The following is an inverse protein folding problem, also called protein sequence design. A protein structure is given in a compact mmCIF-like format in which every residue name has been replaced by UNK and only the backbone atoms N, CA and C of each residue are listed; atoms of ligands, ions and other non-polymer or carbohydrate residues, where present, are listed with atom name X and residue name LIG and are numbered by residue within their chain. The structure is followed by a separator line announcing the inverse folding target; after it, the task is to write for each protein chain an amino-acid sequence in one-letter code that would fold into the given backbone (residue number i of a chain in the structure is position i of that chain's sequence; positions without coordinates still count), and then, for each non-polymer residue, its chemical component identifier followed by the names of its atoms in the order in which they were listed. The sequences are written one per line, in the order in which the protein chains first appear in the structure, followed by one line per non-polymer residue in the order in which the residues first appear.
data_IF_291158478745
#
_entry.id   IF_291158478745
#
_cell.length_a   1.000
_cell.length_b   1.000
_cell.length_c   1.000
_cell.angle_alpha   90.00
_cell.angle_beta   90.00
_cell.angle_gamma   90.00
#
_symmetry.space_group_name_H-M   'P 1'
#
loop_
_entity.id
_entity.type
_entity.pdbx_description
1 polymer ?
#
# COMPACT_ATOMS: atom_id res chain seq x y z
N UNK A 1 -38.65 -10.35 -0.04
CA UNK A 1 -37.09 -10.48 1.22
C UNK A 1 -35.93 -9.39 0.40
N UNK A 2 -35.29 -8.41 0.85
CA UNK A 2 -33.89 -8.75 0.25
C UNK A 2 -32.96 -9.03 0.90
N UNK A 3 -31.88 -9.56 0.17
CA UNK A 3 -30.73 -10.85 0.83
C UNK A 3 -29.99 -9.82 2.00
N UNK A 4 -30.08 -8.45 2.02
CA UNK A 4 -29.83 -7.34 3.26
C UNK A 4 -30.44 -7.85 4.35
N UNK A 5 -31.42 -7.63 4.10
CA UNK A 5 -32.76 -7.97 5.22
C UNK A 5 -32.09 -9.26 6.02
N UNK A 6 -32.07 -10.45 5.20
CA UNK A 6 -31.88 -11.67 5.60
C UNK A 6 -30.72 -11.93 6.45
N UNK A 7 -29.47 -11.27 6.05
CA UNK A 7 -28.68 -11.28 6.81
C UNK A 7 -28.09 -10.67 8.31
N UNK A 8 -29.31 -9.19 7.95
CA UNK A 8 -29.24 -8.42 9.31
C UNK A 8 -29.63 -9.48 10.84
N UNK A 9 -30.98 -9.77 9.80
CA UNK A 9 -32.09 -10.77 11.23
C UNK A 9 -30.95 -11.91 11.52
N UNK A 10 -30.22 -12.66 10.53
CA UNK A 10 -29.19 -13.45 11.16
C UNK A 10 -27.56 -13.17 12.09
N UNK A 11 -28.08 -11.76 12.48
CA UNK A 11 -26.88 -12.06 13.19
C UNK A 11 -27.49 -12.11 14.84
N UNK A 12 -27.07 -12.72 15.18
CA UNK A 12 -27.62 -12.82 16.86
C UNK A 12 -27.81 -11.55 17.49
N UNK A 13 -28.69 -10.78 17.83
CA UNK A 13 -29.10 -9.19 18.83
C UNK A 13 -28.58 -9.82 20.08
N UNK A 14 -27.22 -9.36 20.17
CA UNK A 14 -26.83 -9.41 21.88
C UNK A 14 -27.78 -8.70 22.29
N UNK A 15 -27.67 -9.64 23.42
CA UNK A 15 -29.45 -9.43 24.29
C UNK A 15 -28.69 -8.42 25.50
N UNK A 16 -27.35 -7.99 25.06
CA UNK A 16 -26.91 -6.49 25.94
C UNK A 16 -26.55 -5.78 24.35
N UNK A 17 -27.91 -4.77 24.06
CA UNK A 17 -27.41 -3.96 23.23
C UNK A 17 -26.77 -3.35 21.85
N UNK A 18 -27.53 -3.61 21.23
CA UNK A 18 -26.71 -3.58 19.68
C UNK A 18 -26.24 -2.40 19.47
N UNK A 19 -24.87 -2.35 18.84
CA UNK A 19 -23.50 -1.72 19.00
C UNK A 19 -24.82 -0.06 19.12
N UNK A 20 -24.13 0.82 19.76
CA UNK A 20 -24.72 1.69 19.97
C UNK A 20 -24.17 3.17 18.81
N UNK A 21 -25.85 2.90 18.02
CA UNK A 21 -25.79 4.50 17.12
C UNK A 21 -24.76 5.28 17.38
N UNK A 22 -23.26 5.87 16.91
CA UNK A 22 -22.56 7.11 17.50
C UNK A 22 -23.74 8.50 17.83
N UNK A 23 -23.32 9.03 19.02
CA UNK A 23 -24.22 9.94 19.41
C UNK A 23 -23.80 10.86 18.58
N UNK A 24 -24.60 12.24 18.39
CA UNK A 24 -23.84 13.54 17.53
C UNK A 24 -22.99 13.89 18.17
N UNK A 25 -22.85 14.23 19.51
CA UNK A 25 -21.26 14.14 19.98
C UNK A 25 -19.95 13.68 20.00
N UNK A 26 -20.42 11.92 19.99
CA UNK A 26 -19.33 11.24 19.42
C UNK A 26 -19.06 11.44 17.81
N UNK A 27 -19.75 11.80 17.06
CA UNK A 27 -19.76 12.07 15.50
C UNK A 27 -19.01 13.18 15.68
N UNK A 28 -18.91 14.18 16.52
CA UNK A 28 -18.63 15.07 15.82
C UNK A 28 -17.14 15.43 16.35
N UNK A 29 -16.47 14.42 17.56
CA UNK A 29 -15.36 13.92 18.02
C UNK A 29 -14.88 13.54 16.88
N UNK A 30 -15.34 12.31 16.68
CA UNK A 30 -14.40 11.34 15.12
C UNK A 30 -14.35 12.08 14.45
N UNK A 31 -15.42 13.23 13.99
CA UNK A 31 -15.16 14.13 12.61
C UNK A 31 -13.99 15.09 12.75
N UNK A 32 -13.13 15.60 14.16
CA UNK A 32 -12.34 16.46 14.98
C UNK A 32 -11.02 15.44 14.59
N UNK A 33 -11.15 14.38 15.21
CA UNK A 33 -9.84 13.52 14.76
C UNK A 33 -9.34 13.17 13.80
N UNK A 34 -10.29 12.61 12.97
CA UNK A 34 -10.21 12.57 11.45
C UNK A 34 -9.75 14.00 10.82
N UNK A 35 -10.10 14.89 11.23
CA UNK A 35 -8.96 16.38 10.55
C UNK A 35 -8.02 16.50 11.12
N UNK A 36 -7.43 15.72 12.45
CA UNK A 36 -6.72 15.51 13.43
C UNK A 36 -5.23 14.93 12.70
N UNK A 37 -6.24 13.77 12.52
CA UNK A 37 -5.32 12.58 11.73
C UNK A 37 -4.69 13.45 10.29
N UNK A 38 -5.65 14.03 9.63
CA UNK A 38 -5.52 13.87 8.02
C UNK A 38 -4.22 15.00 8.26
N UNK A 39 -4.29 15.90 8.91
CA UNK A 39 -3.32 17.05 9.22
C UNK A 39 -2.49 16.76 9.70
N UNK A 40 -1.93 15.95 11.11
CA UNK A 40 -0.47 15.28 11.42
C UNK A 40 -0.02 14.72 10.29
N UNK A 41 -0.40 13.58 9.13
CA UNK A 41 0.11 12.92 8.50
C UNK A 41 0.42 13.71 6.84
N UNK A 42 0.20 15.11 7.00
CA UNK A 42 0.50 16.16 5.85
C UNK A 42 -0.19 15.87 4.61
N UNK A 43 -1.59 15.20 4.86
CA UNK A 43 -2.74 14.72 4.21
C UNK A 43 -2.31 13.58 3.44
N UNK A 44 -1.26 13.22 3.48
CA UNK A 44 -0.81 11.82 2.98
C UNK A 44 -1.97 10.64 3.14
N UNK A 45 -2.33 10.73 3.90
CA UNK A 45 -3.67 9.24 4.82
C UNK A 45 -4.80 9.75 3.61
N UNK A 46 -5.20 8.71 3.20
CA UNK A 46 -6.66 8.59 2.66
C UNK A 46 -7.12 7.71 3.29
N UNK A 47 -9.03 7.42 3.01
CA UNK A 47 -9.62 6.97 4.12
C UNK A 47 -9.38 5.45 4.67
N UNK A 48 -8.62 4.84 3.96
CA UNK A 48 -8.30 3.46 4.26
C UNK A 48 -7.39 3.76 5.25
N UNK A 49 -6.36 4.32 5.44
CA UNK A 49 -4.95 4.52 6.21
C UNK A 49 -6.42 5.40 7.71
N UNK A 50 -6.61 6.39 7.28
CA UNK A 50 -7.32 6.87 8.29
C UNK A 50 -8.31 6.04 9.22
N UNK A 51 -8.84 5.36 8.70
CA UNK A 51 -9.42 4.21 9.42
C UNK A 51 -8.81 3.41 10.27
N UNK A 52 -7.58 2.86 10.21
CA UNK A 52 -6.85 2.10 10.41
C UNK A 52 -5.84 3.29 11.70
N UNK A 53 -5.97 4.26 11.97
CA UNK A 53 -5.62 4.88 12.75
C UNK A 53 -6.68 5.41 14.07
N UNK A 54 -8.15 5.52 13.22
CA UNK A 54 -8.85 5.31 14.53
C UNK A 54 -8.90 4.32 14.79
N UNK A 55 -9.23 3.50 14.06
CA UNK A 55 -8.68 1.77 14.76
C UNK A 55 -8.00 1.34 16.12
N UNK A 56 -6.90 1.78 15.38
CA UNK A 56 -5.44 1.62 16.28
C UNK A 56 -5.43 2.86 17.93
N UNK A 57 -6.51 3.48 17.27
CA UNK A 57 -7.26 4.84 18.96
C UNK A 57 -8.15 3.61 19.94
N UNK A 58 -8.73 2.91 19.17
CA UNK A 58 -9.63 1.87 19.61
C UNK A 58 -11.36 2.72 19.06
N UNK A 59 -11.13 3.23 18.13
CA UNK A 59 -12.38 3.86 17.55
C UNK A 59 -12.83 3.57 16.34
N UNK A 60 -14.10 2.44 16.18
CA UNK A 60 -14.55 1.98 15.22
C UNK A 60 -14.87 3.04 14.46
N UNK A 61 -14.36 3.25 13.10
CA UNK A 61 -15.60 4.32 12.22
C UNK A 61 -15.70 3.57 10.46
N UNK A 62 -16.64 3.79 10.46
CA UNK A 62 -16.85 2.91 8.69
C UNK A 62 -16.31 3.97 7.89
N UNK A 63 -15.71 3.25 6.50
CA UNK A 63 -15.16 3.35 5.65
C UNK A 63 -15.90 4.96 4.81
N UNK A 64 -17.01 4.65 4.76
CA UNK A 64 -18.24 5.54 4.47
C UNK A 64 -18.32 6.72 5.30
N UNK A 65 -18.04 6.51 6.63
CA UNK A 65 -17.95 7.78 7.62
C UNK A 65 -16.93 8.76 7.69
N UNK A 66 -15.90 8.09 7.00
CA UNK A 66 -14.49 8.91 7.07
C UNK A 66 -14.60 9.54 5.70
N UNK A 67 -15.11 8.94 4.72
CA UNK A 67 -15.00 9.63 3.41
C UNK A 67 -16.17 10.95 2.81
N UNK A 68 -17.10 10.44 3.52
CA UNK A 68 -18.04 11.80 3.77
C UNK A 68 -16.94 12.90 4.88
N UNK A 69 -16.73 12.58 6.01
CA UNK A 69 -15.89 13.85 6.66
C UNK A 69 -15.14 14.28 5.96
N UNK A 70 -13.96 13.52 5.27
CA UNK A 70 -13.09 14.31 4.02
C UNK A 70 -13.89 15.27 3.32
N UNK A 71 -14.70 14.52 2.35
CA UNK A 71 -16.08 15.32 1.25
C UNK A 71 -16.41 16.27 1.69
N UNK A 72 -17.36 16.53 2.54
CA UNK A 72 -17.69 17.73 3.88
C UNK A 72 -16.85 18.82 3.62
N UNK A 73 -15.76 18.73 4.17
CA UNK A 73 -14.62 19.19 4.47
C UNK A 73 -13.39 20.00 3.71
N UNK A 74 -13.78 19.27 2.50
CA UNK A 74 -13.19 19.60 1.26
C UNK A 74 -11.70 19.22 1.53
N UNK A 75 -11.46 18.39 2.47
CA UNK A 75 -10.15 17.39 2.57
C UNK A 75 -9.83 16.52 1.45
N UNK A 76 -8.69 16.62 0.56
CA UNK A 76 -8.24 15.70 -0.65
C UNK A 76 -6.60 15.43 -0.10
N UNK A 77 -6.64 13.92 -0.17
CA UNK A 77 -5.35 13.50 0.28
C UNK A 77 -4.35 13.53 -0.82
N UNK A 78 -3.28 13.94 -0.61
CA UNK A 78 -2.16 13.86 -1.75
C UNK A 78 -1.88 12.28 -1.79
N UNK A 79 -1.42 12.21 -3.34
CA UNK A 79 -0.56 11.31 -3.61
C UNK A 79 0.76 11.50 -3.74
N UNK A 80 1.50 11.41 -2.91
CA UNK A 80 3.08 11.28 -2.84
C UNK A 80 3.86 11.19 -3.97
N UNK A 81 4.77 12.06 -4.93
CA UNK A 81 5.00 11.66 -6.00
C UNK A 81 6.20 10.40 -5.63
N UNK A 82 6.11 9.25 -6.60
CA UNK A 82 7.34 8.12 -6.72
C UNK A 82 8.43 9.06 -6.01
N UNK A 83 8.99 8.32 -4.87
CA UNK A 83 10.74 8.43 -5.30
C UNK A 83 11.27 8.16 -6.05
N UNK A 84 12.06 9.02 -7.15
CA UNK A 84 12.71 8.52 -8.37
C UNK A 84 14.28 8.69 -7.50
N UNK A 85 15.14 7.72 -7.18
CA UNK A 85 16.44 8.05 -7.16
C UNK A 85 17.02 8.60 -7.91
N UNK A 86 18.46 9.89 -7.14
CA UNK A 86 19.24 10.28 -8.28
C UNK A 86 20.47 9.40 -8.10
N UNK A 87 20.29 8.51 -8.99
CA UNK A 87 21.52 7.13 -8.76
C UNK A 87 22.61 7.96 -9.45
N UNK A 88 22.96 9.39 -10.42
CA UNK A 88 24.17 9.90 -10.88
C UNK A 88 24.03 11.45 -10.07
N UNK A 89 25.62 11.38 -9.57
CA UNK A 89 25.58 12.62 -8.70
C UNK A 89 26.52 13.38 -10.25
N UNK A 90 25.94 13.46 -11.16
CA UNK A 90 26.26 15.11 -12.22
C UNK A 90 27.00 15.91 -11.73
N UNK A 91 27.46 16.25 -10.65
CA UNK A 91 27.90 17.58 -10.24
C UNK A 91 29.28 17.13 -9.43
N UNK A 92 29.92 16.05 -9.54
CA UNK A 92 31.17 15.32 -9.38
C UNK A 92 32.17 16.60 -10.17
N UNK A 93 33.28 17.20 -9.59
CA UNK A 93 34.56 17.61 -10.47
C UNK A 93 35.14 16.72 -11.11
N UNK A 94 35.12 15.65 -11.16
CA UNK A 94 35.64 13.96 -12.02
C UNK A 94 34.80 14.66 -13.40
N UNK A 95 35.92 15.19 -14.50
CA UNK A 95 35.10 15.14 -15.69
C UNK A 95 34.72 13.76 -16.25
N UNK A 96 34.45 13.94 -17.21
CA UNK A 96 33.34 12.94 -18.15
C UNK A 96 34.84 12.01 -19.07
N UNK A 97 34.71 10.68 -18.65
CA UNK A 97 35.68 10.31 -19.57
C UNK A 97 35.59 10.35 -21.29
N UNK A 98 36.53 11.29 -21.91
CA UNK A 98 36.91 11.14 -23.42
C UNK A 98 35.37 10.49 -24.20
N UNK A 99 35.15 10.84 -25.00
CA UNK A 99 34.55 9.97 -25.73
C UNK A 99 35.44 9.57 -27.56
N UNK A 100 36.07 8.42 -27.30
CA UNK A 100 37.16 7.94 -28.22
C UNK A 100 36.82 7.62 -29.32
N UNK A 101 35.35 8.07 -29.81
CA UNK A 101 34.96 7.45 -30.93
C UNK A 101 34.06 8.58 -31.50
N UNK A 102 34.75 9.99 -30.98
CA UNK A 102 34.18 11.15 -32.18
C UNK A 102 34.88 11.73 -33.39
N UNK A 103 36.34 11.14 -33.02
CA UNK A 103 37.17 10.82 -34.11
C UNK A 103 37.47 9.61 -34.88
N UNK A 104 36.75 8.85 -34.48
CA UNK A 104 37.11 7.57 -35.68
C UNK A 104 36.01 7.79 -36.35
N UNK A 105 36.42 7.33 -37.53
CA UNK A 105 35.55 6.67 -39.11
C UNK A 105 34.48 5.67 -38.53
N UNK A 106 33.52 5.95 -39.20
CA UNK A 106 32.67 5.16 -38.76
C UNK A 106 32.42 3.78 -38.85
N UNK A 107 31.84 2.88 -38.22
CA UNK A 107 32.15 1.20 -38.20
C UNK A 107 31.52 1.00 -39.35
N UNK A 108 32.20 -0.08 -39.97
CA UNK A 108 31.33 -0.76 -41.30
C UNK A 108 31.12 -2.10 -41.40
N UNK A 109 31.38 -3.19 -40.25
CA UNK A 109 31.24 -4.44 -39.94
C UNK A 109 30.24 -4.34 -38.59
N UNK A 110 29.32 -5.50 -38.65
CA UNK A 110 29.36 -5.94 -36.47
C UNK A 110 30.33 -6.27 -36.31
N UNK A 111 30.15 -5.40 -34.59
CA UNK A 111 31.10 -6.21 -33.67
C UNK A 111 32.58 -5.00 -33.41
N UNK A 112 32.51 -3.89 -34.00
CA UNK A 112 33.59 -3.28 -34.26
C UNK A 112 33.36 -1.91 -32.99
N UNK A 113 32.16 -1.69 -32.12
CA UNK A 113 32.20 -0.81 -31.51
C UNK A 113 31.06 -1.31 -30.89
N UNK A 114 31.28 -1.87 -28.91
CA UNK A 114 29.95 -2.32 -28.32
C UNK A 114 29.88 -1.33 -27.34
N UNK A 115 28.32 -0.60 -27.07
CA UNK A 115 27.69 -0.02 -26.43
C UNK A 115 26.65 -1.09 -25.30
N UNK A 116 26.69 -0.16 -24.04
CA UNK A 116 25.65 -0.78 -23.15
C UNK A 116 25.63 0.47 -21.61
N UNK A 117 24.29 0.30 -21.57
CA UNK A 117 24.13 1.30 -20.44
C UNK A 117 23.79 0.13 -19.24
N UNK A 118 24.47 0.98 -18.02
CA UNK A 118 24.74 0.38 -16.99
C UNK A 118 23.21 1.00 -16.07
N UNK A 119 22.03 0.24 -15.75
CA UNK A 119 20.69 -0.11 -14.72
C UNK A 119 21.47 -0.37 -13.41
N UNK A 120 21.54 0.82 -12.79
CA UNK A 120 21.59 0.20 -11.68
C UNK A 120 20.24 0.03 -10.57
N UNK A 121 19.76 -0.96 -10.08
CA UNK A 121 18.84 -1.11 -9.36
C UNK A 121 19.34 -0.64 -7.82
N UNK A 122 18.17 0.54 -7.09
CA UNK A 122 18.29 0.92 -6.29
C UNK A 122 17.69 -0.52 -4.80
N UNK A 123 18.45 -1.07 -4.16
CA UNK A 123 17.83 -2.11 -2.81
C UNK A 123 17.33 -1.45 -2.35
N UNK A 124 16.13 -1.74 -1.66
CA UNK A 124 15.05 -1.79 -0.91
C UNK A 124 16.29 -1.39 0.69
N UNK A 125 16.06 0.02 1.17
CA UNK A 125 16.49 0.67 2.24
C UNK A 125 16.18 -0.37 3.25
N UNK A 126 16.97 -1.38 3.84
CA UNK A 126 16.53 -2.46 5.52
C UNK A 126 16.72 -1.00 6.45
N UNK A 127 15.93 -1.09 7.25
CA UNK A 127 16.01 -0.30 8.60
C UNK A 127 16.71 -1.17 9.37
N UNK A 128 17.88 -0.94 9.95
CA UNK A 128 18.36 -1.46 11.22
C UNK A 128 17.29 -1.20 12.39
N UNK A 129 16.74 -2.29 12.36
CA UNK A 129 15.44 -2.57 13.33
C UNK A 129 14.89 -3.35 13.53
N UNK A 130 13.94 -3.87 12.15
CA UNK A 130 12.73 -5.09 12.02
C UNK A 130 13.43 -6.15 12.61
N UNK A 131 13.33 -6.90 13.88
CA UNK A 131 13.74 -8.26 13.66
C UNK A 131 12.73 -9.00 12.96
N UNK A 132 13.44 -9.76 11.61
CA UNK A 132 12.25 -10.77 11.17
C UNK A 132 11.88 -11.62 12.34
N UNK A 133 10.62 -11.66 12.30
CA UNK A 133 10.03 -12.72 12.95
C UNK A 133 10.25 -14.01 11.94
N UNK A 134 10.72 -14.76 12.35
CA UNK A 134 10.70 -16.10 11.34
C UNK A 134 9.15 -16.32 11.21
N UNK A 135 8.29 -16.56 10.26
CA UNK A 135 7.10 -17.42 9.78
C UNK A 135 7.90 -18.64 9.93
N UNK A 136 7.85 -19.28 10.57
CA UNK A 136 8.27 -21.17 10.95
C UNK A 136 6.92 -21.47 10.13
N UNK A 137 6.64 -21.46 8.71
CA UNK A 137 5.86 -22.62 8.17
C UNK A 137 6.27 -23.99 8.66
N UNK A 138 4.79 -24.75 9.96
CA UNK A 138 4.95 -25.82 10.41
C UNK A 138 4.90 -26.44 8.89
N UNK A 139 5.63 -27.51 8.28
CA UNK A 139 5.30 -28.87 7.85
C UNK A 139 3.82 -29.29 8.44
N UNK A 140 2.56 -29.37 7.97
CA UNK A 140 1.75 -29.89 8.31
C UNK A 140 1.28 -30.87 6.85
N UNK A 141 1.67 -32.26 6.84
CA UNK A 141 1.42 -33.22 5.79
C UNK A 141 0.15 -33.69 6.07
N UNK A 142 -0.73 -33.83 4.86
CA UNK A 142 -1.41 -34.04 4.82
C UNK A 142 -1.48 -35.68 3.45
N UNK A 143 -1.29 -36.91 3.62
CA UNK A 143 -1.53 -37.60 2.75
C UNK A 143 -2.53 -38.31 2.87
N UNK A 144 -3.63 -38.78 1.51
CA UNK A 144 -5.03 -38.88 1.37
C UNK A 144 -5.23 -38.90 -0.08
N UNK A 145 -5.82 -40.17 -0.16
CA UNK A 145 -5.39 -40.70 -1.51
C UNK A 145 -6.10 -40.40 -2.78
N UNK A 146 -5.65 -41.01 -3.93
CA UNK A 146 -5.97 -40.49 -5.48
C UNK A 146 -7.41 -41.02 -5.55
N UNK A 147 -8.55 -40.47 -6.45
CA UNK A 147 -9.61 -40.71 -6.52
C UNK A 147 -9.33 -40.74 -8.43
N UNK A 148 -9.73 -42.05 -8.95
CA UNK A 148 -9.41 -42.87 -10.32
C UNK A 148 -11.13 -41.82 -11.07
N UNK A 149 -10.60 -41.52 -12.65
CA UNK A 149 -11.31 -41.30 -13.71
C UNK A 149 -12.36 -42.33 -14.28
N UNK A 150 -13.22 -41.67 -14.30
CA UNK A 150 -14.57 -42.26 -15.21
C UNK A 150 -15.01 -41.03 -15.88
N UNK A 151 -15.24 -40.86 -17.25
CA UNK A 151 -15.29 -41.25 -18.17
C UNK A 151 -16.82 -41.14 -18.87
N UNK A 152 -17.22 -40.45 -20.07
CA UNK A 152 -18.52 -40.68 -20.89
C UNK A 152 -19.37 -39.95 -20.86
N UNK A 153 -20.12 -38.80 -21.32
CA UNK A 153 -19.98 -38.96 -22.52
C UNK A 153 -20.31 -37.35 -23.21
#
# INVERSE_FOLDING_TARGET
MSRSGYYKWLKPVSISGGDPRPTRREKASNTQQIKDLFSLHRRRYGTRRLVGEMKDRGIDVSRDFVRKVLADNQLRPIQPRSFVPRTTDSRHTLGYSPNLLLDRPRPTDPNQVWVSDITARAAPIYSPGERQVAVSGRMGGRHGPPRYGHGGW
#
